data_IF_156761333480
#
_entry.id   IF_156761333480
#
_cell.length_a   1.000
_cell.length_b   1.000
_cell.length_c   1.000
_cell.angle_alpha   90.00
_cell.angle_beta   90.00
_cell.angle_gamma   90.00
#
_symmetry.space_group_name_H-M   'P 1'
#
loop_
_entity.id
_entity.type
_entity.pdbx_description
1 polymer ?
#
# COMPACT_ATOMS: atom_id res chain seq x y z
N UNK A 1 6.85 -13.21 14.30
CA UNK A 1 6.09 -12.35 13.45
C UNK A 1 7.01 -11.77 12.50
N UNK A 2 6.39 -11.53 11.50
CA UNK A 2 7.32 -10.54 10.00
C UNK A 2 7.57 -9.47 10.76
N UNK A 3 8.86 -8.95 10.76
CA UNK A 3 8.97 -7.48 10.73
C UNK A 3 8.23 -6.62 10.12
N UNK A 4 8.04 -5.06 10.67
CA UNK A 4 6.87 -4.35 10.51
C UNK A 4 7.88 -3.48 9.36
N UNK A 5 7.70 -3.95 8.09
CA UNK A 5 8.58 -3.38 7.08
C UNK A 5 8.01 -1.97 6.38
N UNK A 6 6.92 -1.56 6.88
CA UNK A 6 6.47 -0.43 6.45
C UNK A 6 6.17 0.23 7.70
N UNK A 7 6.73 2.00 7.92
CA UNK A 7 5.59 2.86 9.03
C UNK A 7 4.42 2.73 8.35
N UNK A 8 3.29 2.84 8.16
CA UNK A 8 1.89 2.99 7.89
C UNK A 8 1.43 4.33 8.57
N UNK A 9 0.94 4.97 7.80
CA UNK A 9 0.11 6.29 8.31
C UNK A 9 -1.45 6.54 7.63
N UNK A 10 -2.46 6.59 8.74
CA UNK A 10 -3.56 6.33 8.16
C UNK A 10 -4.95 7.57 8.16
N UNK A 11 -5.02 8.64 7.42
CA UNK A 11 -6.10 9.81 7.86
C UNK A 11 -7.58 9.66 7.07
N UNK A 12 -8.04 8.96 7.87
CA UNK A 12 -9.69 8.74 7.88
C UNK A 12 -10.37 9.52 7.17
N UNK A 13 -10.23 10.88 7.34
CA UNK A 13 -10.82 11.86 6.70
C UNK A 13 -10.98 12.09 5.41
N UNK A 14 -9.47 12.16 4.90
CA UNK A 14 -9.45 12.32 3.81
C UNK A 14 -8.99 11.08 3.01
N UNK A 15 -9.39 10.22 3.63
CA UNK A 15 -8.96 8.88 3.19
C UNK A 15 -7.28 8.48 2.70
N UNK A 16 -6.75 9.07 2.93
CA UNK A 16 -5.05 9.19 2.75
C UNK A 16 -4.12 7.77 3.18
N UNK A 17 -3.70 7.49 2.99
CA UNK A 17 -2.53 6.35 3.10
C UNK A 17 -1.40 6.62 2.57
N UNK A 18 -0.37 6.64 3.62
CA UNK A 18 1.28 6.93 3.64
C UNK A 18 1.27 5.86 4.06
N UNK A 19 2.64 5.16 3.29
CA UNK A 19 2.98 4.31 3.96
C UNK A 19 5.24 4.36 3.22
N UNK A 20 5.50 4.17 4.21
CA UNK A 20 7.58 4.40 3.96
C UNK A 20 7.70 2.84 4.33
N UNK A 21 9.07 2.49 3.97
CA UNK A 21 9.72 1.51 4.38
C UNK A 21 10.56 1.63 5.27
N UNK A 22 10.63 1.28 6.56
CA UNK A 22 11.78 1.71 7.43
C UNK A 22 13.20 1.26 6.31
N UNK A 23 14.12 2.51 6.52
CA UNK A 23 15.43 2.06 5.98
C UNK A 23 16.38 1.02 6.40
N UNK A 24 16.62 -0.35 5.63
CA UNK A 24 17.24 -1.40 6.43
C UNK A 24 18.56 -0.53 6.30
N UNK A 25 19.07 -0.46 7.98
CA UNK A 25 20.35 -0.10 7.99
C UNK A 25 20.84 -0.34 9.71
N UNK A 26 21.21 -1.37 9.97
CA UNK A 26 22.10 -0.97 10.87
C UNK A 26 22.94 0.60 10.99
N UNK A 27 22.77 1.25 12.36
CA UNK A 27 23.57 2.38 12.13
C UNK A 27 24.83 2.54 12.59
N UNK A 28 25.72 1.74 11.19
CA UNK A 28 27.06 1.87 11.29
C UNK A 28 27.45 3.00 11.79
N UNK A 29 28.08 3.69 12.66
CA UNK A 29 28.67 4.82 12.34
C UNK A 29 28.68 5.86 11.80
N UNK A 30 27.57 7.47 12.58
CA UNK A 30 28.05 8.62 12.12
C UNK A 30 27.79 9.05 10.80
N UNK A 31 27.31 8.58 10.04
CA UNK A 31 26.78 8.97 8.62
C UNK A 31 25.36 9.61 8.66
N UNK A 32 25.51 10.74 8.81
CA UNK A 32 24.06 11.59 8.72
C UNK A 32 23.01 11.15 7.55
N UNK A 33 21.39 10.64 7.70
CA UNK A 33 21.03 10.05 7.05
C UNK A 33 21.31 11.05 5.62
N UNK A 34 20.95 10.28 4.44
CA UNK A 34 20.90 11.17 3.00
C UNK A 34 20.06 11.71 3.01
N UNK A 35 20.49 13.53 3.31
CA UNK A 35 19.23 14.36 3.45
C UNK A 35 18.73 14.47 1.96
N UNK A 36 17.45 13.55 1.13
CA UNK A 36 16.82 13.93 0.21
C UNK A 36 17.01 12.39 -0.77
N UNK A 37 15.85 11.96 -1.23
CA UNK A 37 14.96 10.93 -2.05
C UNK A 37 15.93 10.96 -3.41
N UNK A 38 17.49 11.04 -3.03
CA UNK A 38 18.42 10.49 -4.37
C UNK A 38 18.09 9.49 -5.10
N UNK A 39 17.73 8.75 -5.80
CA UNK A 39 17.27 7.64 -6.32
C UNK A 39 16.35 6.93 -6.20
N UNK A 40 15.17 7.80 -5.75
CA UNK A 40 13.06 7.02 -6.17
C UNK A 40 13.19 7.94 -7.11
N UNK A 41 12.21 6.96 -7.61
CA UNK A 41 11.54 6.96 -9.06
C UNK A 41 10.11 6.55 -9.11
N UNK A 42 9.31 7.96 -8.39
CA UNK A 42 7.63 8.16 -8.29
C UNK A 42 7.29 7.32 -9.51
N UNK A 43 5.50 6.46 -9.52
CA UNK A 43 4.89 6.65 -10.26
C UNK A 43 3.53 6.37 -9.57
N UNK A 44 3.21 7.47 -10.57
CA UNK A 44 1.50 7.74 -10.20
C UNK A 44 0.61 6.98 -10.87
N UNK A 45 -0.52 6.82 -10.69
CA UNK A 45 -1.38 6.26 -11.26
C UNK A 45 -2.56 6.11 -11.03
N UNK A 46 -3.96 5.86 -11.42
CA UNK A 46 -4.90 5.79 -10.96
C UNK A 46 -5.78 4.43 -10.98
N UNK A 47 -6.32 3.42 -10.28
CA UNK A 47 -6.90 2.47 -10.29
C UNK A 47 -7.96 2.15 -9.10
N UNK A 48 -8.59 1.11 -9.47
CA UNK A 48 -9.32 0.63 -7.86
C UNK A 48 -8.47 0.25 -7.30
N UNK A 49 -8.30 0.73 -5.77
CA UNK A 49 -7.93 -0.31 -4.49
C UNK A 49 -8.60 -0.47 -3.87
N UNK A 50 -7.93 -1.41 -2.78
CA UNK A 50 -8.69 -1.01 -1.12
C UNK A 50 -7.56 -1.67 -0.49
N UNK A 51 -7.61 -0.75 0.54
CA UNK A 51 -7.00 -0.90 2.13
C UNK A 51 -7.45 -1.67 2.80
N UNK A 52 -6.52 -2.39 3.25
CA UNK A 52 -6.67 -3.86 4.34
C UNK A 52 -6.50 -2.92 6.25
N UNK A 53 -7.62 -3.47 7.01
CA UNK A 53 -7.27 -2.65 8.03
C UNK A 53 -7.33 -4.06 9.05
N UNK A 54 -6.47 -4.06 10.06
CA UNK A 54 -6.36 -5.30 11.16
C UNK A 54 -7.67 -4.66 12.35
N UNK A 55 -7.69 -5.77 13.15
CA UNK A 55 -8.64 -5.77 14.37
C UNK A 55 -8.06 -4.28 15.12
N UNK A 56 -7.06 -3.89 15.23
CA UNK A 56 -6.48 -2.90 16.07
C UNK A 56 -7.00 -1.29 15.06
N UNK A 57 -7.43 -1.90 13.88
CA UNK A 57 -7.42 -0.32 12.82
C UNK A 57 -6.16 0.23 12.45
N UNK A 58 -4.70 -1.11 12.29
CA UNK A 58 -4.09 -0.44 11.54
C UNK A 58 -3.97 -0.99 10.35
N UNK A 59 -3.23 0.15 9.26
CA UNK A 59 -3.52 -0.52 7.78
C UNK A 59 -2.43 -1.88 7.64
N UNK A 60 -2.99 -2.78 7.21
CA UNK A 60 -1.74 -4.05 7.23
C UNK A 60 -2.20 -4.64 5.83
N UNK A 61 -2.66 -3.93 4.59
CA UNK A 61 -2.13 -4.44 3.23
C UNK A 61 -2.68 -3.27 1.97
N UNK A 62 -2.35 -3.81 1.18
CA UNK A 62 -2.79 -2.67 -0.10
C UNK A 62 -2.68 -3.82 -1.31
N UNK A 63 -4.20 -3.38 -1.59
CA UNK A 63 -4.69 -4.48 -2.94
C UNK A 63 -5.09 -3.57 -4.16
N UNK A 64 -4.78 -3.77 -5.21
CA UNK A 64 -5.12 -2.76 -6.35
C UNK A 64 -5.04 -4.37 -7.58
N UNK A 65 -5.78 -4.71 -7.75
CA UNK A 65 -6.55 -5.74 -8.85
C UNK A 65 -6.03 -5.61 -10.34
N UNK A 66 -6.48 -4.54 -10.95
CA UNK A 66 -5.91 -3.94 -12.06
C UNK A 66 -4.97 -2.72 -12.16
N UNK A 67 -4.20 -2.65 -12.29
CA UNK A 67 -2.53 -1.98 -12.36
C UNK A 67 -2.87 -1.42 -13.97
N UNK A 68 -2.70 -0.54 -14.57
CA UNK A 68 -2.68 -0.24 -15.87
C UNK A 68 -1.36 -0.98 -16.60
N UNK A 69 -1.59 -0.93 -17.65
CA UNK A 69 -0.96 -2.16 -18.45
C UNK A 69 1.06 -0.88 -18.83
N UNK A 70 0.43 0.41 -18.73
CA UNK A 70 1.86 1.73 -18.62
C UNK A 70 2.81 1.56 -17.69
N UNK A 71 1.90 0.69 -16.35
CA UNK A 71 2.08 0.76 -14.92
C UNK A 71 2.82 -0.54 -14.40
N UNK A 72 3.14 -1.37 -15.26
CA UNK A 72 3.35 -3.10 -15.02
C UNK A 72 5.05 -2.93 -15.69
N UNK A 73 5.16 -2.70 -16.43
CA UNK A 73 6.60 -2.84 -16.88
C UNK A 73 7.06 -2.24 -15.82
N UNK A 74 6.91 -0.86 -15.16
CA UNK A 74 7.77 -0.24 -14.30
C UNK A 74 8.00 -0.42 -12.98
N UNK A 75 7.02 -1.70 -12.47
CA UNK A 75 6.60 -2.27 -11.01
C UNK A 75 7.50 -3.69 -11.28
N UNK A 76 8.23 -3.89 -12.31
CA UNK A 76 8.41 -5.25 -12.52
C UNK A 76 9.70 -5.74 -11.91
N UNK A 77 10.10 -4.75 -11.05
CA UNK A 77 11.64 -5.04 -10.74
C UNK A 77 11.51 -4.82 -9.25
N UNK A 78 10.12 -4.77 -8.36
CA UNK A 78 9.80 -4.71 -6.68
C UNK A 78 9.44 -5.74 -6.89
N UNK A 79 9.87 -7.12 -7.39
CA UNK A 79 9.60 -8.76 -7.19
C UNK A 79 9.81 -9.35 -5.86
N UNK A 80 10.19 -8.51 -4.91
CA UNK A 80 10.45 -9.14 -3.45
C UNK A 80 9.34 -9.49 -2.58
N UNK A 81 9.71 -10.89 -2.02
CA UNK A 81 8.46 -11.54 -1.34
C UNK A 81 8.33 -10.50 0.10
N UNK A 82 8.67 -9.54 0.16
CA UNK A 82 8.43 -8.99 1.22
C UNK A 82 7.15 -8.01 0.83
N UNK A 83 7.73 -7.23 -0.27
CA UNK A 83 6.90 -6.13 -1.04
C UNK A 83 5.20 -6.66 -1.99
N UNK A 84 5.42 -8.24 -2.65
CA UNK A 84 4.57 -8.36 -3.10
C UNK A 84 4.45 -9.83 -3.22
N UNK A 85 3.29 -10.07 -2.05
CA UNK A 85 2.77 -11.04 -1.67
C UNK A 85 2.04 -11.42 -3.02
N UNK A 86 2.93 -12.17 -3.71
CA UNK A 86 1.74 -13.48 -4.73
C UNK A 86 1.40 -12.68 -5.85
N UNK A 87 1.46 -11.54 -5.97
CA UNK A 87 1.10 -10.32 -7.33
C UNK A 87 1.53 -10.90 -8.51
N UNK A 88 1.09 -12.04 -9.23
CA UNK A 88 1.40 -11.95 -10.50
C UNK A 88 1.52 -10.61 -11.34
N UNK A 89 2.60 -10.08 -11.82
CA UNK A 89 2.81 -9.16 -12.80
C UNK A 89 2.11 -9.20 -14.19
N UNK A 90 1.96 -10.76 -14.75
CA UNK A 90 1.66 -11.47 -15.75
C UNK A 90 0.04 -10.90 -15.93
N UNK A 91 -0.96 -10.87 -15.34
CA UNK A 91 -1.89 -10.69 -14.49
C UNK A 91 -2.65 -9.10 -14.19
N UNK A 92 -1.32 -8.10 -14.24
CA UNK A 92 -1.69 -6.81 -13.70
C UNK A 92 -2.19 -6.45 -12.53
N UNK A 93 -1.76 -7.56 -11.51
CA UNK A 93 -2.16 -7.32 -10.07
C UNK A 93 -1.34 -6.84 -8.97
N UNK A 94 -1.78 -5.85 -8.31
CA UNK A 94 -0.90 -5.10 -7.45
C UNK A 94 -1.66 -5.31 -5.28
N UNK A 95 -0.61 -6.48 -4.71
CA UNK A 95 -0.97 -6.72 -3.84
C UNK A 95 0.54 -6.43 -2.81
N UNK A 96 0.69 -5.10 -1.72
CA UNK A 96 1.61 -5.00 -0.92
C UNK A 96 1.32 -5.53 0.41
N UNK A 97 1.81 -6.25 1.13
CA UNK A 97 1.41 -6.50 2.55
C UNK A 97 2.32 -5.37 3.69
N UNK A 98 0.96 -5.10 4.89
CA UNK A 98 2.40 -3.67 5.10
C UNK A 98 2.55 -3.96 7.12
N UNK A 99 1.42 -5.03 7.03
CA UNK A 99 2.23 -5.75 8.19
C UNK A 99 1.64 -7.79 8.11
N UNK A 100 1.88 -8.21 9.02
CA UNK A 100 1.71 -9.71 9.18
C UNK A 100 0.25 -9.63 9.72
N UNK A 101 -0.37 -9.40 10.04
CA UNK A 101 -1.60 -9.16 10.43
C UNK A 101 -2.89 -9.18 9.48
N UNK A 102 -3.71 -10.30 9.58
CA UNK A 102 -5.05 -10.32 9.28
C UNK A 102 -5.75 -9.24 8.94
N UNK A 103 -6.00 -8.46 7.70
CA UNK A 103 -7.36 -8.13 7.41
C UNK A 103 -8.87 -8.06 8.11
N UNK A 104 -9.52 -7.95 8.89
CA UNK A 104 -10.69 -7.79 9.34
C UNK A 104 -11.66 -6.93 8.39
N UNK A 105 -11.13 -5.44 7.92
CA UNK A 105 -12.10 -5.08 7.02
C UNK A 105 -11.59 -4.26 5.68
N UNK A 106 -12.22 -4.10 4.91
CA UNK A 106 -11.42 -3.49 3.26
C UNK A 106 -12.46 -2.09 3.10
N UNK A 107 -11.63 -0.97 3.30
CA UNK A 107 -12.13 0.58 2.26
C UNK A 107 -11.68 0.01 1.08
N UNK A 108 -12.52 -0.10 -0.31
CA UNK A 108 -12.27 0.52 -1.56
C UNK A 108 -12.79 1.37 -1.79
N UNK A 109 -12.02 1.85 -3.62
CA UNK A 109 -12.36 2.22 -3.99
C UNK A 109 -11.46 3.24 -5.09
N UNK A 110 -12.04 3.77 -5.97
CA UNK A 110 -11.03 4.77 -6.71
C UNK A 110 -10.20 5.18 -6.61
N UNK A 111 -8.70 5.29 -6.45
CA UNK A 111 -7.75 6.03 -5.81
C UNK A 111 -6.91 6.53 -7.03
N UNK A 112 -6.17 7.92 -6.44
CA UNK A 112 -5.07 8.35 -6.93
C UNK A 112 -3.82 7.59 -5.96
N UNK A 113 -2.92 6.95 -6.85
CA UNK A 113 -1.75 5.92 -6.39
C UNK A 113 -0.73 6.28 -6.72
N UNK A 114 0.23 6.41 -6.22
CA UNK A 114 1.56 6.88 -6.10
C UNK A 114 3.10 5.40 -5.60
N UNK A 115 3.34 4.95 -5.97
CA UNK A 115 4.28 3.88 -5.78
C UNK A 115 5.90 5.05 -5.60
N UNK A 116 6.79 4.76 -4.77
CA UNK A 116 8.30 5.34 -4.43
C UNK A 116 9.01 4.30 -5.12
N UNK A 117 9.77 3.84 -5.86
CA UNK A 117 10.65 2.70 -6.30
C UNK A 117 12.34 3.06 -5.92
N UNK A 118 12.72 2.54 -5.58
CA UNK A 118 14.15 2.46 -5.51
C UNK A 118 14.90 1.12 -5.65
N UNK A 119 15.67 1.42 -7.02
CA UNK A 119 16.67 0.23 -7.90
C UNK A 119 14.99 -1.13 -7.86
N UNK A 120 14.64 -2.21 -7.16
CA UNK A 120 13.99 -3.29 -7.00
C UNK A 120 13.10 -3.30 -5.94
N UNK A 121 12.94 -2.07 -5.71
CA UNK A 121 11.79 -2.72 -4.10
C UNK A 121 11.23 -1.30 -4.12
N UNK A 122 9.98 -1.42 -3.36
CA UNK A 122 8.64 -0.25 -3.42
C UNK A 122 9.49 0.14 -1.97
N UNK A 123 10.03 1.45 -1.75
CA UNK A 123 10.24 2.24 -0.58
C UNK A 123 9.40 3.15 0.11
N UNK A 124 8.38 3.38 -0.65
CA UNK A 124 6.90 4.08 -0.25
C UNK A 124 5.67 3.69 -1.22
N UNK A 125 4.49 3.97 -0.71
CA UNK A 125 3.43 4.36 -1.50
C UNK A 125 2.55 5.09 -0.50
N UNK A 126 1.83 6.44 -1.02
CA UNK A 126 1.18 7.31 -1.29
C UNK A 126 -0.18 6.46 -2.01
N UNK A 127 -1.40 6.61 -1.38
CA UNK A 127 -3.21 6.37 -1.69
C UNK A 127 -3.72 7.44 -1.17
N UNK A 128 -4.47 7.86 -2.06
CA UNK A 128 -5.38 8.83 -1.64
C UNK A 128 -6.74 8.05 -2.54
N UNK A 129 -8.25 8.22 -1.97
CA UNK A 129 -9.39 7.71 -2.17
C UNK A 129 -9.90 8.78 -2.96
N UNK A 130 -10.97 8.75 -4.25
CA UNK A 130 -11.21 9.88 -4.99
C UNK A 130 -12.56 9.54 -4.98
N UNK A 131 -13.18 9.02 -4.54
CA UNK A 131 -14.51 8.98 -4.00
C UNK A 131 -14.72 9.41 -2.81
N UNK A 132 -15.61 10.31 -2.73
CA UNK A 132 -16.37 10.69 -1.23
C UNK A 132 -16.98 9.50 -1.08
N UNK A 133 -16.49 9.41 0.23
CA UNK A 133 -17.10 8.52 1.42
C UNK A 133 -18.72 8.41 1.35
N UNK A 134 -19.42 8.06 0.30
CA UNK A 134 -20.63 7.06 0.63
C UNK A 134 -20.36 6.32 1.59
N UNK A 135 -20.76 6.05 2.97
CA UNK A 135 -21.09 5.24 3.93
C UNK A 135 -22.60 4.97 3.36
N UNK A 136 -21.89 3.51 2.66
CA UNK A 136 -22.86 2.61 2.38
C UNK A 136 -22.64 1.62 3.46
N UNK A 137 -23.72 2.04 4.70
CA UNK A 137 -24.19 0.96 5.70
C UNK A 137 -24.15 -0.15 5.13
N UNK A 138 -23.93 -1.31 5.63
CA UNK A 138 -23.88 -2.45 5.34
C UNK A 138 -25.35 -2.54 5.90
N UNK A 139 -26.55 -3.11 5.32
CA UNK A 139 -27.30 -3.31 5.59
C UNK A 139 -27.72 -4.50 6.67
N UNK A 140 -27.85 -4.16 8.13
CA UNK A 140 -27.87 -4.81 9.45
C UNK A 140 -29.34 -5.76 8.37
N UNK A 141 -28.64 -6.71 8.69
CA UNK A 141 -29.83 -8.46 8.58
C UNK A 141 -30.52 -8.35 10.02
N UNK A 142 -31.40 -7.35 9.76
CA UNK A 142 -32.64 -7.84 11.26
C UNK A 142 -33.36 -8.88 10.46
N UNK A 143 -32.96 -9.85 10.62
CA UNK A 143 -34.30 -10.62 11.36
C UNK A 143 -35.31 -10.22 10.47
N UNK A 144 -35.93 -11.77 10.58
CA UNK A 144 -37.09 -12.24 9.80
C UNK A 144 -37.11 -13.56 10.10
N UNK A 145 -37.54 -13.97 11.46
CA UNK A 145 -38.80 -14.61 11.73
C UNK A 145 -38.90 -16.47 11.21
#
# INVERSE_FOLDING_TARGET
MAPRTFITEWDAESGVLEAVRTPTGDPADGQSPPTGPAGETPIGFRAVASVGFAPDGGVCAVNVPDIPERVAPAIRTARDAETVGNAWLDSGWLWIPLSGDPAQQHRSGLAEIELRLRSEAVTGLSLRFLDEVSDRQFPDQENST
#
